data_IF_511162305541
#
_entry.id   IF_511162305541
#
_cell.length_a   1.000
_cell.length_b   1.000
_cell.length_c   1.000
_cell.angle_alpha   90.00
_cell.angle_beta   90.00
_cell.angle_gamma   90.00
#
_symmetry.space_group_name_H-M   'P 1'
#
loop_
_entity.id
_entity.type
_entity.pdbx_description
1 polymer ?
#
# COMPACT_ATOMS: atom_id res chain seq x y z
N UNK A 1 -30.10 -22.92 -41.78
CA UNK A 1 -28.85 -23.07 -41.40
C UNK A 1 -28.66 -22.37 -40.39
N UNK A 2 -28.81 -22.68 -39.26
CA UNK A 2 -28.86 -22.37 -37.56
C UNK A 2 -27.78 -21.84 -37.16
N UNK A 3 -27.44 -21.20 -36.76
CA UNK A 3 -26.84 -20.47 -35.43
C UNK A 3 -26.01 -21.26 -34.26
N UNK A 4 -24.29 -21.62 -34.80
CA UNK A 4 -23.79 -21.77 -33.35
C UNK A 4 -22.80 -20.80 -33.26
N UNK A 5 -22.87 -20.48 -32.09
CA UNK A 5 -22.09 -21.67 -30.82
C UNK A 5 -21.79 -20.26 -29.64
N UNK A 6 -23.03 -20.39 -28.41
CA UNK A 6 -22.52 -19.60 -27.50
C UNK A 6 -21.19 -20.65 -26.65
N UNK A 7 -20.16 -19.53 -26.15
CA UNK A 7 -19.36 -19.89 -25.54
C UNK A 7 -19.19 -19.13 -24.25
N UNK A 8 -19.98 -19.33 -23.59
CA UNK A 8 -19.90 -18.60 -22.28
C UNK A 8 -19.14 -19.02 -20.98
N UNK A 9 -18.19 -18.85 -20.25
CA UNK A 9 -17.50 -19.43 -18.78
C UNK A 9 -16.26 -19.99 -19.20
N UNK A 10 -15.04 -19.72 -18.66
CA UNK A 10 -14.71 -19.51 -17.25
C UNK A 10 -13.59 -18.39 -17.23
N UNK A 11 -13.68 -17.47 -15.89
CA UNK A 11 -12.26 -16.42 -15.77
C UNK A 11 -11.21 -17.45 -15.65
N UNK A 12 -10.17 -17.37 -16.27
CA UNK A 12 -9.07 -18.00 -15.70
C UNK A 12 -8.00 -16.42 -14.84
N UNK A 13 -8.78 -16.03 -13.62
CA UNK A 13 -7.96 -15.13 -12.76
C UNK A 13 -7.18 -16.43 -12.53
N UNK A 14 -5.94 -16.27 -12.41
CA UNK A 14 -4.83 -17.45 -12.73
C UNK A 14 -4.55 -17.22 -11.04
N UNK A 15 -4.76 -18.15 -10.12
CA UNK A 15 -4.53 -18.30 -8.65
C UNK A 15 -2.95 -18.11 -9.09
N UNK A 16 -2.41 -16.83 -8.18
CA UNK A 16 -0.76 -16.73 -7.66
C UNK A 16 -1.12 -15.68 -7.07
N UNK A 17 -2.22 -16.12 -6.17
CA UNK A 17 -1.91 -15.51 -4.31
C UNK A 17 -1.11 -16.55 -3.87
N UNK A 18 0.04 -16.10 -4.40
CA UNK A 18 1.96 -16.22 -3.72
C UNK A 18 1.25 -15.82 -2.31
N UNK A 19 1.14 -16.25 -1.33
CA UNK A 19 1.01 -15.54 0.16
C UNK A 19 2.02 -14.09 0.07
N UNK A 20 1.81 -12.87 -0.90
CA UNK A 20 3.03 -12.22 -0.49
C UNK A 20 3.48 -11.47 0.42
N UNK A 21 4.88 -11.89 0.64
CA UNK A 21 5.74 -11.44 1.40
C UNK A 21 5.68 -10.12 2.48
N UNK A 22 5.71 -9.65 3.27
CA UNK A 22 5.14 -8.75 4.07
C UNK A 22 6.66 -7.74 3.70
N UNK A 23 5.64 -6.62 3.29
CA UNK A 23 6.78 -5.17 2.76
C UNK A 23 7.03 -4.70 4.44
N UNK A 24 8.18 -5.33 4.91
CA UNK A 24 9.23 -4.53 6.03
C UNK A 24 9.91 -3.31 6.03
N UNK A 25 9.55 -2.78 6.60
CA UNK A 25 10.36 -0.93 6.97
C UNK A 25 11.71 -1.17 5.94
N UNK A 26 12.35 -2.06 6.05
CA UNK A 26 14.05 -2.15 5.71
C UNK A 26 14.28 -2.62 3.96
N UNK A 27 12.86 -2.98 3.22
CA UNK A 27 12.94 -2.98 2.37
C UNK A 27 12.38 -2.64 1.21
N UNK A 28 11.63 -1.58 1.86
CA UNK A 28 10.74 -0.36 1.23
C UNK A 28 11.72 0.34 -0.32
N UNK A 29 13.03 0.75 0.30
CA UNK A 29 13.49 1.21 -0.71
C UNK A 29 14.35 0.17 -1.43
N UNK A 30 14.05 -0.78 -1.64
CA UNK A 30 14.35 -1.92 -2.81
C UNK A 30 12.97 -1.99 -3.68
N UNK A 31 11.71 -2.51 -2.68
CA UNK A 31 10.17 -1.84 -3.21
C UNK A 31 10.17 -1.02 -4.46
N UNK A 32 10.57 0.02 -3.70
CA UNK A 32 10.38 1.41 -4.95
C UNK A 32 11.48 1.56 -6.11
N UNK A 33 12.62 0.76 -5.43
CA UNK A 33 13.80 0.71 -7.37
C UNK A 33 12.88 -0.18 -8.32
N UNK A 34 12.06 -1.42 -7.75
CA UNK A 34 11.03 -2.61 -8.20
C UNK A 34 9.98 -2.04 -9.07
N UNK A 35 9.67 -0.58 -8.80
CA UNK A 35 8.76 -0.17 -9.14
C UNK A 35 7.50 0.25 -8.84
N UNK A 36 7.51 -0.41 -7.37
CA UNK A 36 6.52 -0.05 -5.93
C UNK A 36 6.62 1.55 -5.87
N UNK A 37 5.57 2.30 -5.24
CA UNK A 37 5.36 3.09 -4.70
C UNK A 37 4.45 3.36 -3.30
N UNK A 38 4.66 4.37 -2.54
CA UNK A 38 4.14 4.52 -1.08
C UNK A 38 2.98 5.86 -1.22
N UNK A 39 2.18 5.00 -0.25
CA UNK A 39 0.73 5.81 -0.23
C UNK A 39 0.56 5.77 0.67
N UNK A 40 -0.02 7.03 1.81
CA UNK A 40 -0.46 7.11 3.07
C UNK A 40 -1.72 7.11 3.22
N UNK A 41 -2.62 6.89 4.62
CA UNK A 41 -3.79 6.98 4.64
C UNK A 41 -4.03 7.25 6.11
N UNK A 42 -4.46 8.44 6.40
CA UNK A 42 -5.13 8.90 7.49
C UNK A 42 -6.17 7.86 8.68
N UNK A 43 -5.80 6.97 9.71
CA UNK A 43 -6.61 6.24 10.26
C UNK A 43 -6.54 6.84 11.79
N UNK A 44 -7.55 5.85 12.36
CA UNK A 44 -7.33 6.49 13.55
C UNK A 44 -7.18 5.78 14.68
N UNK A 45 -6.49 5.66 15.41
CA UNK A 45 -5.79 4.71 16.33
C UNK A 45 -6.52 4.02 17.28
N UNK A 46 -7.01 3.08 17.57
CA UNK A 46 -8.04 2.54 17.93
C UNK A 46 -7.60 2.82 19.57
N UNK A 47 -6.92 2.64 19.83
CA UNK A 47 -6.31 2.56 21.38
C UNK A 47 -6.16 4.09 22.08
N UNK A 48 -5.80 4.67 21.13
CA UNK A 48 -5.94 6.50 21.56
C UNK A 48 -6.61 7.80 20.92
N UNK A 49 -7.40 6.99 19.99
CA UNK A 49 -8.40 7.52 19.52
C UNK A 49 -7.58 8.93 18.41
N UNK A 50 -6.55 8.83 18.55
CA UNK A 50 -5.51 9.76 18.14
C UNK A 50 -5.37 9.22 16.40
N UNK A 51 -5.62 10.75 15.33
CA UNK A 51 -5.09 10.38 13.95
C UNK A 51 -3.76 9.97 13.95
N UNK A 52 -3.04 8.98 13.19
CA UNK A 52 -2.31 7.99 12.39
C UNK A 52 -2.24 8.28 11.16
N UNK A 53 -1.12 8.67 10.77
CA UNK A 53 -0.83 7.99 8.87
C UNK A 53 -0.21 6.49 8.92
N UNK A 54 -1.08 5.74 8.51
CA UNK A 54 -0.50 4.72 7.94
C UNK A 54 0.27 4.69 7.08
N UNK A 55 1.23 3.57 6.41
CA UNK A 55 2.22 3.74 5.17
C UNK A 55 2.19 2.38 4.35
N UNK A 56 1.28 2.83 3.60
CA UNK A 56 0.99 1.52 2.15
C UNK A 56 2.03 1.62 0.87
N UNK A 57 2.48 0.20 1.02
CA UNK A 57 3.24 -0.45 -0.54
C UNK A 57 2.15 -0.34 -1.71
N UNK A 58 2.27 0.67 -2.74
CA UNK A 58 1.15 0.19 -3.92
C UNK A 58 2.49 -0.52 -4.74
N UNK A 59 2.01 -1.87 -5.54
CA UNK A 59 2.59 -2.73 -6.48
C UNK A 59 1.89 -1.64 -7.74
N UNK A 60 2.75 -2.44 -8.74
CA UNK A 60 2.51 -2.09 -10.12
C UNK A 60 0.96 -2.63 -10.52
N UNK A 61 0.90 -3.39 -10.10
CA UNK A 61 -0.79 -4.14 -10.36
C UNK A 61 -1.97 -3.76 -9.76
N UNK A 62 -1.48 -2.44 -8.76
CA UNK A 62 -2.48 -1.27 -8.03
C UNK A 62 -2.63 -2.10 -6.83
N UNK A 63 -2.19 -3.38 -6.22
CA UNK A 63 -2.18 -3.60 -5.10
C UNK A 63 -1.81 -2.92 -4.04
N UNK A 64 -2.41 -2.76 -3.05
CA UNK A 64 -1.45 -2.29 -1.67
C UNK A 64 -1.48 -3.33 -0.72
N UNK A 65 -0.52 -2.92 0.19
CA UNK A 65 -0.30 -3.83 1.36
C UNK A 65 0.20 -3.03 2.22
N UNK A 66 -0.24 -3.18 3.61
CA UNK A 66 0.95 -2.28 4.95
C UNK A 66 2.20 -2.36 4.86
N UNK A 67 2.90 -1.35 4.89
CA UNK A 67 4.49 -1.70 5.21
C UNK A 67 4.22 -1.93 6.97
N UNK A 68 5.09 -2.62 7.38
CA UNK A 68 5.26 -3.15 8.26
C UNK A 68 6.89 -2.73 9.37
N UNK A 69 6.49 -2.53 10.83
CA UNK A 69 7.86 -2.34 10.97
C UNK A 69 8.74 -3.36 11.56
N UNK A 70 8.14 -4.83 11.54
CA UNK A 70 8.95 -5.64 11.87
C UNK A 70 7.88 -7.15 11.12
N UNK A 71 8.65 -8.40 11.78
CA UNK A 71 7.57 -9.60 11.53
C UNK A 71 6.30 -9.64 12.62
N UNK A 72 6.58 -8.99 13.62
CA UNK A 72 5.43 -8.85 14.50
C UNK A 72 3.83 -8.16 14.16
N UNK A 73 3.85 -7.80 12.36
CA UNK A 73 2.89 -7.70 11.77
C UNK A 73 2.04 -6.31 12.25
N UNK A 74 2.81 -5.61 13.21
CA UNK A 74 2.82 -3.96 13.44
C UNK A 74 2.00 -3.10 12.19
N UNK A 75 1.84 -2.40 11.88
CA UNK A 75 1.90 -1.73 10.77
C UNK A 75 2.46 -0.47 10.94
N UNK A 76 3.34 -0.01 9.98
CA UNK A 76 4.14 1.36 10.03
C UNK A 76 3.00 2.83 10.87
N UNK A 77 3.12 3.05 11.06
CA UNK A 77 2.67 4.31 11.38
C UNK A 77 3.21 5.66 11.85
N UNK A 78 2.62 6.74 11.65
CA UNK A 78 3.37 8.11 11.69
C UNK A 78 2.13 8.67 12.77
N UNK A 79 2.90 9.39 13.73
CA UNK A 79 1.94 10.23 14.87
C UNK A 79 2.01 12.16 14.21
N UNK A 80 2.78 12.27 13.32
CA UNK A 80 3.33 13.75 13.02
C UNK A 80 3.55 13.90 11.74
N UNK A 81 2.77 15.32 10.87
CA UNK A 81 3.21 15.03 9.54
C UNK A 81 4.56 15.22 8.92
N UNK A 82 5.64 15.89 10.12
CA UNK A 82 6.91 16.13 9.90
C UNK A 82 7.81 14.88 9.48
N UNK A 83 7.32 13.69 11.04
CA UNK A 83 7.85 12.46 10.75
C UNK A 83 7.40 11.68 9.62
N UNK A 84 6.29 11.99 8.91
CA UNK A 84 6.01 11.66 7.82
C UNK A 84 6.67 11.89 6.65
N UNK A 85 6.96 12.86 6.34
CA UNK A 85 7.26 13.73 5.53
C UNK A 85 9.31 13.57 5.40
N UNK A 86 9.77 13.45 6.60
CA UNK A 86 11.06 13.11 6.46
C UNK A 86 11.41 11.96 6.42
N UNK A 87 10.10 10.83 6.49
CA UNK A 87 10.28 9.11 5.91
C UNK A 87 10.29 9.57 4.30
N UNK A 88 9.43 10.01 4.47
CA UNK A 88 8.97 10.25 2.40
C UNK A 88 10.00 10.53 1.92
N UNK A 89 10.61 12.02 2.04
CA UNK A 89 12.25 11.81 1.68
C UNK A 89 13.32 11.45 1.53
N UNK A 90 13.15 10.81 2.81
CA UNK A 90 14.19 9.69 2.41
C UNK A 90 13.82 8.22 1.63
N UNK A 91 12.50 7.52 1.37
CA UNK A 91 12.33 6.60 0.57
C UNK A 91 12.44 6.96 -0.62
N UNK A 92 11.89 8.15 -1.00
CA UNK A 92 11.52 8.88 -2.59
C UNK A 92 12.42 10.39 -2.40
N UNK A 93 13.59 9.66 -2.79
CA UNK A 93 14.13 11.06 -2.90
C UNK A 93 14.05 12.01 -4.11
N UNK A 94 13.39 11.66 -4.78
CA UNK A 94 13.21 11.99 -6.17
C UNK A 94 11.77 12.27 -6.31
N UNK A 95 10.99 12.13 -5.42
CA UNK A 95 9.62 12.86 -5.63
C UNK A 95 9.55 14.28 -4.10
N UNK A 96 9.39 15.15 -4.89
CA UNK A 96 9.46 16.75 -4.65
C UNK A 96 7.75 16.88 -3.83
N UNK A 97 6.80 16.07 -3.89
CA UNK A 97 5.38 15.94 -2.92
C UNK A 97 5.03 14.50 -2.61
N UNK A 98 4.66 14.89 -1.28
CA UNK A 98 3.71 13.78 -0.90
C UNK A 98 2.07 14.07 -0.73
N UNK A 99 1.13 13.31 -1.05
CA UNK A 99 -0.13 13.26 -1.33
C UNK A 99 -0.90 12.57 -0.58
N UNK A 100 -1.65 13.19 0.46
CA UNK A 100 -2.29 12.12 1.69
C UNK A 100 -4.04 12.66 1.16
N UNK A 101 -4.65 11.09 0.81
CA UNK A 101 -6.04 11.77 0.69
C UNK A 101 -6.41 11.89 1.98
N UNK A 102 -7.44 13.09 2.05
CA UNK A 102 -8.21 13.05 3.43
C UNK A 102 -9.72 12.44 2.93
N UNK A 103 -9.60 11.61 4.18
CA UNK A 103 -10.46 10.55 4.42
C UNK A 103 -11.76 11.32 4.69
N UNK A 104 -12.63 11.15 4.17
CA UNK A 104 -13.77 11.96 4.24
C UNK A 104 -14.50 11.31 5.52
N UNK A 105 -14.83 11.64 6.48
CA UNK A 105 -16.09 11.48 7.66
C UNK A 105 -16.91 11.03 7.14
N UNK A 106 -17.40 9.74 6.83
CA UNK A 106 -18.73 9.26 6.63
C UNK A 106 -19.82 9.71 8.04
#
# INVERSE_FOLDING_TARGET
MIRKEQIMTHSSDTLASHKRALLLGNRVRRFIKDGGRLRYEAQQNPITGKRVWVVLGVHPDEFEQPVFTSTSGVPKHFRSADALIRYHRQMCPDEDELTVPIAHPH
#
